data_IF_117522746409
#
_entry.id   IF_117522746409
#
_cell.length_a   1.000
_cell.length_b   1.000
_cell.length_c   1.000
_cell.angle_alpha   90.00
_cell.angle_beta   90.00
_cell.angle_gamma   90.00
#
_symmetry.space_group_name_H-M   'P 1'
#
loop_
_entity.id
_entity.type
_entity.pdbx_description
1 polymer ?
#
# COMPACT_ATOMS: atom_id res chain seq x y z
N UNK A 1 -5.70 -4.30 31.47
CA UNK A 1 -4.89 -4.79 30.60
C UNK A 1 -4.15 -5.16 29.64
N UNK A 2 -4.61 -6.58 29.54
CA UNK A 2 -4.65 -7.69 28.28
C UNK A 2 -5.19 -7.53 27.51
N UNK A 3 -6.33 -6.52 27.33
CA UNK A 3 -6.92 -6.51 25.97
C UNK A 3 -6.56 -5.13 25.38
N UNK A 4 -5.76 -4.12 26.20
CA UNK A 4 -5.46 -2.66 25.78
C UNK A 4 -4.39 -3.19 24.80
N UNK A 5 -3.33 -4.10 25.35
CA UNK A 5 -2.04 -4.79 24.59
C UNK A 5 -2.48 -4.97 23.68
N UNK A 6 -3.50 -6.38 23.74
CA UNK A 6 -4.30 -7.30 22.43
C UNK A 6 -4.76 -6.00 20.80
N UNK A 7 -5.07 -5.23 21.15
CA UNK A 7 -5.41 -3.24 20.55
C UNK A 7 -4.59 -2.72 20.07
N UNK A 8 -3.48 -2.78 21.23
CA UNK A 8 -2.35 -2.07 20.39
C UNK A 8 -1.30 -2.97 19.47
N UNK A 9 -0.86 -4.14 19.64
CA UNK A 9 -0.75 -5.29 19.02
C UNK A 9 -1.54 -5.20 17.33
N UNK A 10 -2.98 -5.55 17.65
CA UNK A 10 -3.79 -5.47 16.20
C UNK A 10 -3.36 -3.79 15.58
N UNK A 11 -3.17 -2.59 15.85
CA UNK A 11 -3.66 -1.46 15.56
C UNK A 11 -1.49 -1.48 14.87
N UNK A 12 -0.23 -2.14 15.48
CA UNK A 12 0.83 -2.29 15.17
C UNK A 12 0.52 -2.92 13.71
N UNK A 13 -0.05 -3.97 13.70
CA UNK A 13 0.19 -5.09 12.64
C UNK A 13 -0.89 -4.50 11.76
N UNK A 14 -1.90 -3.63 11.55
CA UNK A 14 -2.62 -2.79 10.98
C UNK A 14 -2.54 -1.78 10.32
N UNK A 15 -1.19 -1.24 10.93
CA UNK A 15 -0.40 0.40 10.73
C UNK A 15 0.50 0.35 9.76
N UNK A 16 0.69 -0.83 8.90
CA UNK A 16 1.56 -0.76 8.16
C UNK A 16 1.24 -1.39 6.75
N UNK A 17 -0.68 -1.82 6.54
CA UNK A 17 -1.02 -1.92 5.23
C UNK A 17 -1.89 -0.61 5.24
N UNK A 18 -1.69 0.59 5.84
CA UNK A 18 -1.88 1.98 5.43
C UNK A 18 -0.79 2.75 5.07
N UNK A 19 0.14 2.62 4.90
CA UNK A 19 1.34 3.18 4.19
C UNK A 19 1.88 3.03 2.64
N UNK A 20 0.83 2.47 2.43
CA UNK A 20 1.33 2.54 0.55
C UNK A 20 1.94 1.53 0.26
N UNK A 21 1.54 0.54 0.85
CA UNK A 21 2.21 -0.81 0.75
C UNK A 21 2.33 -1.10 -0.88
N UNK A 22 1.50 -0.67 -1.33
CA UNK A 22 1.51 -0.95 -2.78
C UNK A 22 2.74 -0.18 -3.55
N UNK A 23 2.73 1.02 -3.41
CA UNK A 23 3.95 2.02 -3.92
C UNK A 23 5.31 1.11 -3.44
N UNK A 24 5.63 0.86 -2.33
CA UNK A 24 6.87 0.27 -1.50
C UNK A 24 7.08 -0.96 -2.02
N UNK A 25 6.96 -1.84 -2.12
CA UNK A 25 6.44 -3.30 -2.69
C UNK A 25 6.78 -2.79 -4.21
N UNK A 26 6.50 -2.02 -4.66
CA UNK A 26 7.28 -1.55 -6.06
C UNK A 26 8.50 -1.13 -6.33
N UNK A 27 8.66 -0.32 -5.95
CA UNK A 27 10.13 0.39 -5.83
C UNK A 27 11.25 -0.57 -5.26
N UNK A 28 10.81 -1.32 -4.25
CA UNK A 28 11.53 -2.76 -3.47
C UNK A 28 11.57 -3.65 -4.49
N UNK A 29 10.96 -3.66 -5.68
CA UNK A 29 10.85 -4.66 -6.58
C UNK A 29 11.35 -3.62 -7.73
N UNK A 30 11.80 -3.03 -7.75
CA UNK A 30 12.58 -2.37 -8.73
C UNK A 30 11.60 -1.72 -9.95
N UNK A 31 10.34 -1.91 -9.33
CA UNK A 31 9.15 -1.94 -10.46
C UNK A 31 8.90 -0.04 -10.95
N UNK A 32 9.45 0.97 -11.87
CA UNK A 32 9.21 2.26 -10.97
C UNK A 32 8.29 3.05 -12.53
N UNK A 33 7.53 1.65 -12.65
CA UNK A 33 6.01 2.21 -13.76
C UNK A 33 5.24 3.04 -13.49
N UNK A 34 4.82 4.18 -14.12
CA UNK A 34 3.91 5.24 -13.47
C UNK A 34 2.52 4.68 -13.01
N UNK A 35 2.21 4.46 -11.90
CA UNK A 35 1.17 4.31 -11.11
C UNK A 35 1.48 2.71 -10.63
N UNK A 36 2.42 1.99 -10.26
CA UNK A 36 2.93 0.57 -10.19
C UNK A 36 2.11 0.52 -8.73
N UNK A 37 2.49 1.00 -7.53
CA UNK A 37 2.04 1.29 -6.43
C UNK A 37 0.15 1.07 -6.57
N UNK A 38 -0.06 1.61 -7.41
CA UNK A 38 -1.87 2.09 -7.66
C UNK A 38 -2.20 0.37 -8.19
N UNK A 39 -1.53 -0.12 -8.90
CA UNK A 39 -1.71 -0.99 -10.59
C UNK A 39 -1.51 -2.35 -9.24
N UNK A 40 -1.02 -2.54 -8.23
CA UNK A 40 -1.27 -3.43 -7.30
C UNK A 40 -2.30 -3.40 -6.54
N UNK A 41 -2.18 -2.43 -5.99
CA UNK A 41 -3.69 -2.40 -4.88
C UNK A 41 -4.95 -2.51 -5.54
N UNK A 42 -4.56 -2.21 -6.77
CA UNK A 42 -6.08 -2.88 -7.58
C UNK A 42 -6.43 -4.19 -8.01
N UNK A 43 -5.12 -4.50 -8.20
CA UNK A 43 -5.01 -5.88 -8.64
C UNK A 43 -5.51 -6.97 -7.34
N UNK A 44 -5.21 -6.66 -6.36
CA UNK A 44 -5.49 -6.97 -4.57
C UNK A 44 -7.14 -6.42 -4.38
N UNK A 45 -7.38 -5.89 -4.96
CA UNK A 45 -8.90 -5.56 -4.60
C UNK A 45 -10.06 -6.51 -5.91
N UNK A 46 -9.05 -6.68 -7.09
CA UNK A 46 -10.00 -7.42 -7.89
C UNK A 46 -9.46 -8.79 -7.76
N UNK A 47 -8.80 -9.76 -7.33
CA UNK A 47 -8.29 -10.64 -6.78
C UNK A 47 -9.40 -11.24 -5.56
N UNK A 48 -9.94 -9.82 -4.98
CA UNK A 48 -10.64 -9.98 -3.61
C UNK A 48 -10.13 -10.89 -2.21
N UNK A 49 -10.64 -11.28 -1.45
CA UNK A 49 -10.48 -12.14 -0.16
C UNK A 49 -10.18 -10.69 0.95
N UNK A 50 -9.20 -11.29 2.01
CA UNK A 50 -9.61 -10.96 3.58
C UNK A 50 -8.25 -9.32 3.02
N UNK A 51 -7.33 -9.33 2.30
CA UNK A 51 -6.25 -8.19 1.69
C UNK A 51 -7.33 -7.30 0.65
N UNK A 52 -8.07 -7.53 0.02
CA UNK A 52 -9.15 -6.20 -0.68
C UNK A 52 -9.51 -4.97 0.33
N UNK A 53 -9.54 -4.99 1.33
CA UNK A 53 -10.37 -3.92 2.41
C UNK A 53 -9.27 -3.71 2.50
N UNK A 54 -7.93 -3.53 2.83
CA UNK A 54 -6.75 -2.64 3.44
C UNK A 54 -6.58 -2.38 1.87
N UNK A 55 -6.31 -3.25 0.96
CA UNK A 55 -6.00 -2.48 -0.22
C UNK A 55 -6.91 -1.07 -0.76
N UNK A 56 -8.09 -1.12 -0.55
CA UNK A 56 -8.86 -0.21 -1.07
C UNK A 56 -8.74 1.20 0.05
N UNK A 57 -8.38 1.18 1.48
CA UNK A 57 -7.91 2.02 1.71
C UNK A 57 -6.76 2.47 1.49
N UNK A 58 -6.04 2.04 1.26
CA UNK A 58 -4.56 2.06 0.98
C UNK A 58 -4.12 2.88 -0.69
N UNK A 59 -5.14 2.24 -1.84
CA UNK A 59 -5.32 2.84 -2.84
C UNK A 59 -5.64 4.62 -3.25
N UNK A 60 -5.96 5.42 -2.20
CA UNK A 60 -5.29 6.58 -2.39
C UNK A 60 -4.40 7.13 -1.70
N UNK A 61 -3.82 6.21 -0.82
CA UNK A 61 -2.55 6.99 -0.12
C UNK A 61 -1.54 6.49 -1.01
N UNK A 62 -1.27 5.10 -2.00
CA UNK A 62 -0.65 4.78 -2.97
C UNK A 62 -0.83 5.49 -4.24
N UNK A 63 -1.81 5.93 -4.57
CA UNK A 63 -1.84 6.91 -5.44
C UNK A 63 -1.15 8.58 -5.68
N UNK A 64 -1.13 8.86 -4.44
CA UNK A 64 -0.19 10.21 -3.56
C UNK A 64 0.94 9.69 -4.14
N UNK A 65 1.61 8.59 -3.29
CA UNK A 65 2.37 8.56 -3.21
C UNK A 65 3.70 7.78 -4.81
N UNK A 66 2.64 7.08 -5.43
CA UNK A 66 2.81 7.44 -6.91
C UNK A 66 2.57 8.47 -7.67
N UNK A 67 2.20 9.29 -7.98
CA UNK A 67 2.30 10.94 -8.15
C UNK A 67 3.14 11.46 -7.72
N UNK A 68 3.80 11.43 -6.39
CA UNK A 68 5.59 11.88 -5.85
C UNK A 68 6.31 11.46 -6.23
N UNK A 69 6.41 10.36 -6.63
CA UNK A 69 7.07 9.09 -8.05
C UNK A 69 7.32 9.91 -8.85
N UNK A 70 5.95 10.55 -9.61
CA UNK A 70 6.06 10.80 -10.90
C UNK A 70 7.69 11.33 -11.40
N UNK A 71 8.21 12.28 -10.76
CA UNK A 71 9.84 12.84 -10.86
C UNK A 71 10.74 11.84 -11.53
N UNK A 72 10.92 10.56 -10.18
CA UNK A 72 11.38 9.62 -10.40
C UNK A 72 11.34 8.78 -11.75
N UNK A 73 10.27 8.23 -11.26
CA UNK A 73 9.63 7.44 -12.29
C UNK A 73 10.00 7.77 -14.44
N UNK A 74 9.52 9.02 -14.76
CA UNK A 74 10.19 9.68 -15.78
C UNK A 74 11.30 9.79 -15.95
N UNK A 75 11.85 10.03 -15.27
CA UNK A 75 13.57 9.99 -15.10
C UNK A 75 14.14 9.17 -15.77
N UNK A 76 14.00 7.83 -15.46
CA UNK A 76 14.56 6.72 -15.42
C UNK A 76 14.15 6.47 -16.90
#
# INVERSE_FOLDING_TARGET
MKRLFLKLIAVVIFSPNLTACGTIISLTEGDYSVYAGVSKDFKAIQNGGILSIPAVVDLPLSFVLDTLMLPVTLSQ
#
